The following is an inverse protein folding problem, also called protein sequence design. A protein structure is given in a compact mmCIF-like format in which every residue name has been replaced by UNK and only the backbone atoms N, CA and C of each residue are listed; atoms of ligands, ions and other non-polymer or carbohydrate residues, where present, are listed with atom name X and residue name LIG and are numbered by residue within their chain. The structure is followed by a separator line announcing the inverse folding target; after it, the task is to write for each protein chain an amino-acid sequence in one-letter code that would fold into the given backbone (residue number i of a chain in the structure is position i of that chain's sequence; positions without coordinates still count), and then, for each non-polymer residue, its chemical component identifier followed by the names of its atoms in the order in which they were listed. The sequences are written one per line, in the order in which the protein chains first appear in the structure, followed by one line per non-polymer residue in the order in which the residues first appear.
data_IF_913168691464
#
_entry.id   IF_913168691464
#
_cell.length_a   1.000
_cell.length_b   1.000
_cell.length_c   1.000
_cell.angle_alpha   90.00
_cell.angle_beta   90.00
_cell.angle_gamma   90.00
#
_symmetry.space_group_name_H-M   'P 1'
#
loop_
_entity.id
_entity.type
_entity.pdbx_description
1 polymer ?
#
# COMPACT_ATOMS: atom_id res chain seq x y z
N UNK A 1 -57.30 -6.68 -2.01
CA UNK A 1 -56.57 -6.47 -1.45
C UNK A 1 -55.17 -5.90 -1.91
N UNK A 2 -54.52 -5.67 -2.13
CA UNK A 2 -53.13 -5.52 -3.15
C UNK A 2 -52.07 -5.12 -2.53
N UNK A 3 -51.73 -6.62 -2.06
CA UNK A 3 -49.92 -6.09 -1.17
C UNK A 3 -48.87 -4.90 -2.53
N UNK A 4 -49.05 -4.11 -2.05
CA UNK A 4 -48.26 -3.30 -3.09
C UNK A 4 -46.69 -3.10 -1.84
N UNK A 5 -46.10 -4.23 -1.89
CA UNK A 5 -44.43 -4.57 -1.32
C UNK A 5 -43.78 -3.39 -2.39
N UNK A 6 -44.20 -1.88 -2.15
CA UNK A 6 -42.53 -1.31 -2.36
C UNK A 6 -41.00 -1.44 -1.98
N UNK A 7 -40.41 -2.28 -2.60
CA UNK A 7 -39.12 -2.67 -2.76
C UNK A 7 -38.17 -1.39 -2.48
N UNK A 8 -37.87 -0.69 -1.50
CA UNK A 8 -36.67 -0.42 -1.03
C UNK A 8 -35.73 -0.63 -1.81
N UNK A 9 -35.39 -0.56 -3.21
CA UNK A 9 -34.24 -0.77 -3.74
C UNK A 9 -33.34 0.58 -3.51
N UNK A 10 -32.75 -0.07 -2.11
CA UNK A 10 -31.58 0.75 -1.31
C UNK A 10 -30.15 0.12 -2.29
N UNK A 11 -30.35 0.63 -3.53
CA UNK A 11 -28.67 0.45 -4.09
C UNK A 11 -27.81 1.19 -3.58
N UNK A 12 -27.44 0.86 -2.28
CA UNK A 12 -26.43 1.10 -1.37
C UNK A 12 -25.06 1.53 -2.34
N UNK A 13 -24.51 2.24 -2.66
CA UNK A 13 -23.70 2.66 -3.35
C UNK A 13 -22.21 1.59 -2.72
N UNK A 14 -22.42 0.48 -2.75
CA UNK A 14 -21.49 -0.88 -2.15
C UNK A 14 -20.08 -0.47 -3.00
N UNK A 15 -19.21 0.72 -2.77
CA UNK A 15 -18.05 0.60 -3.14
C UNK A 15 -17.47 -0.50 -2.82
N UNK A 16 -16.38 -1.30 -3.48
CA UNK A 16 -15.97 -2.62 -3.86
C UNK A 16 -14.91 -2.66 -2.73
N UNK A 17 -14.76 -3.83 -2.21
CA UNK A 17 -13.38 -4.62 -1.31
C UNK A 17 -12.33 -4.84 -2.19
N UNK A 18 -11.03 -4.66 -1.97
CA UNK A 18 -9.75 -4.87 -2.63
C UNK A 18 -8.84 -5.40 -1.80
N UNK A 19 -8.61 -6.55 -1.57
CA UNK A 19 -7.46 -6.69 -0.21
C UNK A 19 -6.49 -7.58 -1.45
N UNK A 20 -5.05 -7.38 -1.35
CA UNK A 20 -4.37 -7.98 -1.76
C UNK A 20 -2.61 -8.01 -0.81
N UNK A 21 -1.52 -7.91 -2.01
CA UNK A 21 -0.41 -8.25 -1.68
C UNK A 21 0.52 -7.13 -1.91
N UNK A 22 1.69 -6.27 -1.63
CA UNK A 22 2.34 -5.37 -1.84
C UNK A 22 4.11 -6.18 -1.27
N UNK A 23 4.65 -5.86 -2.61
CA UNK A 23 6.25 -6.46 -2.46
C UNK A 23 6.95 -5.32 -3.14
N UNK A 24 7.99 -5.35 -2.62
CA UNK A 24 9.44 -4.27 -3.69
C UNK A 24 10.34 -5.21 -3.78
N UNK A 25 10.45 -5.35 -4.83
CA UNK A 25 12.27 -6.59 -5.54
C UNK A 25 12.12 -7.61 -4.92
N UNK A 26 10.91 -8.45 -4.75
CA UNK A 26 10.11 -9.37 -4.04
C UNK A 26 9.98 -9.75 -2.81
N UNK A 27 10.39 -8.36 -2.04
CA UNK A 27 10.25 -8.58 -0.39
C UNK A 27 9.60 -7.43 -0.39
N UNK A 28 8.50 -9.24 1.06
CA UNK A 28 7.35 -7.83 1.56
C UNK A 28 7.17 -6.24 1.86
N UNK A 29 6.38 -5.52 1.56
CA UNK A 29 6.65 -3.78 1.95
C UNK A 29 5.65 -4.15 3.28
N UNK A 30 6.79 -3.94 5.10
CA UNK A 30 5.72 -4.27 6.25
C UNK A 30 4.91 -3.28 6.46
N UNK A 31 5.55 -1.74 6.06
CA UNK A 31 4.57 -0.36 6.08
C UNK A 31 4.38 0.38 4.95
N UNK A 32 2.96 1.01 4.62
CA UNK A 32 2.83 1.80 3.68
C UNK A 32 1.57 2.17 3.77
N UNK A 33 1.02 2.58 2.27
CA UNK A 33 -0.16 3.03 1.73
C UNK A 33 -0.21 2.45 0.29
N UNK A 34 -1.53 1.88 0.30
CA UNK A 34 -1.84 2.04 -1.63
C UNK A 34 -3.04 2.76 -1.73
N UNK A 35 -3.28 3.37 -2.35
CA UNK A 35 -4.14 4.90 -3.45
C UNK A 35 -5.03 4.13 -4.32
N UNK A 36 -5.96 4.38 -4.12
CA UNK A 36 -7.17 3.90 -5.60
C UNK A 36 -7.40 5.12 -5.93
N UNK A 37 -7.02 5.30 -6.98
CA UNK A 37 -7.48 6.86 -7.71
C UNK A 37 -8.08 6.28 -9.05
N UNK A 38 -9.57 6.79 -9.07
CA UNK A 38 -10.16 6.63 -10.47
C UNK A 38 -9.55 7.14 -11.76
N UNK A 39 -9.39 6.22 -13.07
CA UNK A 39 -8.82 6.79 -14.24
C UNK A 39 -10.00 7.65 -14.44
N UNK A 40 -10.75 7.44 -14.67
CA UNK A 40 -12.00 8.55 -14.92
C UNK A 40 -11.61 10.04 -14.43
N UNK A 41 -11.62 9.71 -13.34
CA UNK A 41 -11.35 10.90 -12.84
C UNK A 41 -12.93 11.25 -11.82
N UNK A 42 -13.64 9.86 -11.90
CA UNK A 42 -15.24 10.31 -11.03
C UNK A 42 -15.48 9.26 -10.03
N UNK A 43 -15.79 9.65 -8.84
CA UNK A 43 -16.31 8.94 -7.77
C UNK A 43 -14.57 9.86 -6.87
N UNK A 44 -14.50 8.50 -5.74
CA UNK A 44 -13.62 9.23 -4.21
C UNK A 44 -12.60 8.35 -4.52
N UNK A 45 -11.40 9.15 -4.40
CA UNK A 45 -10.27 8.41 -3.86
C UNK A 45 -10.06 7.38 -2.66
N UNK A 46 -9.18 6.03 -2.68
CA UNK A 46 -9.63 5.24 -1.59
C UNK A 46 -7.94 5.16 -1.20
N UNK A 47 -8.05 5.23 -0.15
CA UNK A 47 -6.77 4.48 0.71
C UNK A 47 -6.48 3.60 1.91
N UNK A 48 -5.62 2.78 1.77
CA UNK A 48 -5.78 2.23 2.77
C UNK A 48 -4.42 1.80 3.55
N UNK A 49 -4.13 1.27 4.26
CA UNK A 49 -2.69 0.56 5.05
C UNK A 49 -2.34 -0.14 4.19
N UNK A 50 -0.90 -0.74 4.13
CA UNK A 50 -0.07 -1.85 3.82
C UNK A 50 0.42 -2.10 5.29
N UNK A 51 0.02 -3.28 5.87
CA UNK A 51 0.96 -4.01 6.94
C UNK A 51 1.54 -5.54 6.62
N UNK A 52 2.46 -5.51 7.24
CA UNK A 52 3.37 -6.97 6.35
C UNK A 52 3.07 -7.35 5.33
N UNK A 53 3.33 -6.70 4.18
CA UNK A 53 3.22 -7.06 2.63
C UNK A 53 1.75 -7.04 2.20
N UNK A 54 0.71 -6.75 3.29
CA UNK A 54 -0.93 -7.47 2.66
C UNK A 54 -1.90 -5.43 3.10
N UNK A 55 -2.53 -5.64 1.91
CA UNK A 55 -3.52 -4.66 2.16
C UNK A 55 -4.85 -4.53 2.23
N UNK A 56 -5.93 -4.15 2.68
CA UNK A 56 -6.80 -4.29 2.14
C UNK A 56 -7.94 -2.52 2.88
N UNK A 57 -8.43 -2.71 0.98
CA UNK A 57 -9.69 -1.22 1.15
C UNK A 57 -10.91 -1.38 0.68
N UNK A 58 -11.82 -0.99 1.45
CA UNK A 58 -13.08 -1.19 0.83
C UNK A 58 -13.95 0.10 0.36
N UNK A 59 -14.62 0.10 -0.07
CA UNK A 59 -15.42 1.57 -1.13
C UNK A 59 -14.58 1.78 -2.22
N UNK A 60 -13.98 0.88 -2.78
CA UNK A 60 -13.29 1.37 -3.78
C UNK A 60 -14.03 1.65 -5.42
N UNK A 61 -14.12 2.18 -5.83
CA UNK A 61 -15.03 2.81 -6.92
C UNK A 61 -14.97 1.63 -7.98
N UNK A 62 -15.87 0.37 -8.40
CA UNK A 62 -15.51 -0.30 -9.74
C UNK A 62 -15.32 0.62 -10.63
N UNK A 63 -14.19 -0.20 -11.98
CA UNK A 63 -13.81 0.74 -12.75
C UNK A 63 -12.07 0.48 -12.94
N UNK A 64 -11.94 0.97 -13.59
CA UNK A 64 -10.21 1.54 -14.12
C UNK A 64 -9.65 2.78 -12.68
N UNK A 65 -8.76 2.24 -11.79
CA UNK A 65 -8.09 2.48 -11.04
C UNK A 65 -6.78 2.28 -10.85
N UNK A 66 -6.16 4.05 -10.82
CA UNK A 66 -4.72 4.17 -11.00
C UNK A 66 -4.43 3.55 -9.02
N UNK A 67 -3.26 2.80 -9.23
CA UNK A 67 -2.86 2.66 -7.50
C UNK A 67 -1.60 3.04 -7.59
N UNK A 68 -1.04 3.73 -6.23
CA UNK A 68 -0.14 4.28 -6.26
C UNK A 68 0.10 3.71 -4.71
N UNK A 69 1.29 3.70 -4.68
CA UNK A 69 1.84 2.84 -3.86
C UNK A 69 3.08 3.28 -3.09
N UNK A 70 2.61 4.10 -1.27
CA UNK A 70 3.36 4.91 -0.79
C UNK A 70 4.22 3.87 0.47
N UNK A 71 5.16 3.76 0.36
CA UNK A 71 5.92 3.19 1.47
C UNK A 71 7.09 4.21 1.99
N UNK A 72 7.06 4.70 3.42
CA UNK A 72 8.53 4.96 4.15
C UNK A 72 8.82 4.13 5.13
N UNK A 73 10.35 4.41 5.43
CA UNK A 73 10.99 3.45 6.19
C UNK A 73 10.20 3.18 7.13
N UNK A 74 10.42 2.03 7.38
CA UNK A 74 10.19 1.15 9.16
C UNK A 74 11.80 1.31 9.30
N UNK A 75 11.99 2.19 10.51
CA UNK A 75 13.74 2.30 11.47
C UNK A 75 13.63 1.20 12.65
N UNK A 76 13.40 -0.04 12.39
CA UNK A 76 13.84 -0.89 13.49
C UNK A 76 15.32 -0.16 13.94
N UNK A 77 15.31 0.62 14.72
CA UNK A 77 16.13 1.24 15.73
C UNK A 77 16.33 -0.01 16.90
N UNK A 78 17.40 -1.09 16.72
CA UNK A 78 17.89 -1.75 17.49
C UNK A 78 18.34 -1.27 18.65
N UNK A 79 17.75 -0.79 19.63
CA UNK A 79 18.76 -0.20 20.42
C UNK A 79 18.91 -1.55 21.91
N UNK A 80 19.56 -2.26 21.69
CA UNK A 80 20.48 -3.03 22.57
C UNK A 80 22.13 -1.95 22.85
N UNK A 81 21.77 -1.43 23.73
CA UNK A 81 23.19 -0.67 24.54
C UNK A 81 24.62 -1.24 24.23
N UNK A 82 24.67 -2.72 23.57
CA UNK A 82 26.14 -3.35 23.72
C UNK A 82 26.39 -3.31 22.23
N UNK A 83 25.47 -3.24 20.89
CA UNK A 83 25.83 -3.10 19.95
C UNK A 83 25.66 -1.17 19.56
N UNK A 84 25.06 -0.38 20.27
CA UNK A 84 25.35 0.71 20.14
C UNK A 84 26.63 1.34 20.60
N UNK A 85 27.64 1.19 21.65
CA UNK A 85 28.83 1.07 22.48
C UNK A 85 30.00 0.75 21.25
N UNK A 86 29.46 -0.73 20.58
CA UNK A 86 30.65 -1.50 19.62
C UNK A 86 30.53 -0.23 18.73
N UNK A 87 29.59 0.15 17.89
CA UNK A 87 28.99 1.56 16.81
C UNK A 87 29.87 2.32 17.10
N UNK A 88 29.60 2.58 18.48
CA UNK A 88 30.05 3.85 18.77
C UNK A 88 31.61 4.27 18.80
N UNK A 89 32.19 2.94 19.39
CA UNK A 89 33.37 3.07 19.38
C UNK A 89 34.34 2.42 17.96
N UNK A 90 33.57 1.92 16.52
CA UNK A 90 33.88 2.13 15.70
C UNK A 90 34.21 2.77 14.73
N UNK A 91 32.88 3.93 14.85
CA UNK A 91 32.85 4.84 14.06
C UNK A 91 32.58 6.74 14.83
N UNK A 92 33.80 7.12 15.54
CA UNK A 92 34.25 8.01 15.72
C UNK A 92 34.49 8.82 14.38
N UNK A 93 33.73 9.77 13.83
CA UNK A 93 33.77 10.39 12.61
C UNK A 93 32.94 10.73 11.32
N UNK A 94 32.30 9.52 11.41
CA UNK A 94 31.25 9.74 9.94
C UNK A 94 30.11 9.20 10.61
N UNK A 95 29.45 10.51 10.27
CA UNK A 95 27.89 10.31 10.56
C UNK A 95 26.82 9.93 9.35
N UNK A 96 27.56 8.81 8.94
CA UNK A 96 26.80 8.34 7.50
C UNK A 96 26.14 7.05 8.00
N UNK A 97 25.02 7.59 8.13
CA UNK A 97 23.81 6.78 8.23
C UNK A 97 23.57 5.71 6.79
N UNK A 98 24.61 4.79 6.61
CA UNK A 98 25.10 4.06 6.14
C UNK A 98 25.29 2.63 6.56
N UNK A 99 24.15 1.66 6.67
CA UNK A 99 24.58 0.50 7.27
C UNK A 99 22.95 0.74 8.65
N UNK A 100 22.27 1.62 8.34
CA UNK A 100 20.68 1.71 8.99
C UNK A 100 19.77 1.87 8.39
N UNK A 101 20.06 1.38 6.76
CA UNK A 101 18.95 1.70 5.94
C UNK A 101 18.97 0.42 4.98
N UNK A 102 17.81 -0.13 5.37
CA UNK A 102 18.00 -1.74 4.09
C UNK A 102 17.38 -0.87 3.29
N UNK A 103 18.28 -1.39 1.99
CA UNK A 103 17.75 -0.74 0.57
C UNK A 103 16.58 -0.87 0.05
N UNK A 104 16.08 -1.83 1.07
CA UNK A 104 14.24 -2.76 0.59
C UNK A 104 13.11 -2.14 1.23
N UNK A 105 13.34 -0.93 1.74
CA UNK A 105 12.33 -0.37 2.26
C UNK A 105 11.96 1.19 1.54
N UNK A 106 11.99 1.35 0.61
CA UNK A 106 11.91 2.43 -0.36
C UNK A 106 11.44 2.22 -1.70
N UNK A 107 10.10 2.57 -1.54
CA UNK A 107 9.75 2.39 -3.31
C UNK A 107 9.68 3.60 -3.84
N UNK A 108 10.90 4.07 -4.84
CA UNK A 108 10.80 5.26 -5.53
C UNK A 108 9.20 5.23 -6.23
N UNK A 109 8.76 6.78 -6.20
CA UNK A 109 7.74 6.93 -6.78
C UNK A 109 8.01 6.18 -8.72
N UNK A 110 9.01 6.14 -9.40
CA UNK A 110 9.08 5.52 -10.54
C UNK A 110 9.09 4.22 -10.17
N UNK A 111 9.35 3.70 -9.29
CA UNK A 111 9.27 1.37 -9.50
C UNK A 111 8.40 1.31 -10.25
N UNK A 112 8.68 0.22 -11.08
CA UNK A 112 8.04 -0.49 -11.99
C UNK A 112 6.98 -1.31 -11.34
N UNK A 113 5.63 -0.95 -12.12
CA UNK A 113 4.27 -1.25 -11.10
C UNK A 113 3.63 -0.31 -9.95
N UNK A 114 4.71 1.02 -10.03
CA UNK A 114 3.68 1.85 -9.12
C UNK A 114 3.05 2.90 -10.33
N UNK A 115 1.69 3.37 -10.01
CA UNK A 115 0.70 4.19 -10.52
C UNK A 115 0.38 3.04 -11.85
N UNK A 116 0.27 2.14 -11.96
CA UNK A 116 -0.04 0.93 -12.62
C UNK A 116 -1.59 1.03 -12.80
N UNK A 117 -2.53 1.08 -13.36
CA UNK A 117 -3.72 0.94 -13.87
C UNK A 117 -4.25 -0.52 -13.64
N UNK A 118 -5.23 -0.71 -12.73
CA UNK A 118 -5.90 -2.17 -12.47
C UNK A 118 -7.13 -1.75 -12.71
N UNK A 119 -8.25 -2.75 -13.29
CA UNK A 119 -9.22 -2.69 -13.11
C UNK A 119 -10.07 -3.49 -11.63
N UNK A 120 -10.74 -2.73 -11.16
CA UNK A 120 -11.42 -3.30 -10.23
C UNK A 120 -12.91 -3.54 -10.14
N UNK A 121 -13.20 -4.55 -9.98
CA UNK A 121 -14.53 -5.26 -10.44
C UNK A 121 -15.65 -4.99 -9.18
N UNK A 122 -16.83 -5.24 -9.61
CA UNK A 122 -18.26 -5.20 -8.37
C UNK A 122 -17.45 -6.11 -7.42
N UNK A 123 -17.93 -6.03 -5.92
CA UNK A 123 -18.04 -6.88 -5.23
C UNK A 123 -16.73 -6.76 -4.31
N UNK A 124 -15.83 -8.29 -4.37
CA UNK A 124 -14.58 -8.42 -4.02
C UNK A 124 -13.57 -8.67 -4.98
N UNK A 125 -12.11 -7.89 -4.84
CA UNK A 125 -11.49 -8.50 -5.62
C UNK A 125 -9.77 -8.58 -4.55
N UNK A 126 -9.21 -9.20 -5.25
CA UNK A 126 -7.88 -9.75 -5.03
C UNK A 126 -6.56 -9.49 -6.05
N UNK A 127 -5.56 -8.45 -5.47
CA UNK A 127 -4.49 -7.98 -6.36
C UNK A 127 -3.23 -8.21 -5.79
N UNK A 128 -2.38 -8.56 -6.68
CA UNK A 128 -0.64 -8.60 -6.45
C UNK A 128 -0.12 -7.96 -6.87
N UNK A 129 0.36 -6.83 -6.24
CA UNK A 129 1.19 -5.53 -6.06
C UNK A 129 2.75 -6.00 -6.48
N UNK A 130 3.50 -6.18 -7.41
CA UNK A 130 5.19 -6.71 -7.53
C UNK A 130 5.84 -5.27 -8.01
N UNK A 131 6.50 -4.66 -7.20
CA UNK A 131 6.81 -3.33 -7.47
C UNK A 131 8.73 -3.79 -8.01
N UNK A 132 9.25 -3.52 -8.91
CA UNK A 132 10.58 -3.14 -9.00
C UNK A 132 10.93 -1.77 -9.20
N UNK A 133 12.80 -2.01 -9.11
CA UNK A 133 12.90 -0.95 -9.49
C UNK A 133 13.02 -0.07 -10.93
N UNK A 134 13.16 0.86 -11.03
CA UNK A 134 13.12 1.69 -12.02
C UNK A 134 14.16 0.73 -13.17
#
# INVERSE_FOLDING_TARGET
MFCLIAAAVGCGSSGSSVQGTVSYQGIPIEKGMVTFTPSDGKGSVVGCNIENGKFTATGVIPGKNVLTVAAVKSVTFSRSSDEMSKMAASKAGKGSIEGLIDPADVVPADAVGNGAEHMINEGSNTLDLKLSKP
#
